data_IF_974866987547
#
_entry.id   IF_974866987547
#
_cell.length_a   1.000
_cell.length_b   1.000
_cell.length_c   1.000
_cell.angle_alpha   90.00
_cell.angle_beta   90.00
_cell.angle_gamma   90.00
#
_symmetry.space_group_name_H-M   'P 1'
#
loop_
_entity.id
_entity.type
_entity.pdbx_description
1 polymer ?
#
# COMPACT_ATOMS: atom_id res chain seq x y z
N UNK A 1 8.96 16.18 7.89
CA UNK A 1 8.43 17.25 7.49
C UNK A 1 9.35 17.79 5.66
N UNK A 2 10.20 18.74 6.06
CA UNK A 2 11.52 19.06 5.28
C UNK A 2 11.39 18.36 3.89
N UNK A 3 11.89 16.91 4.39
CA UNK A 3 12.32 15.96 3.16
C UNK A 3 11.10 15.88 2.23
N UNK A 4 9.83 15.69 2.75
CA UNK A 4 8.82 15.83 1.71
C UNK A 4 8.14 16.60 0.41
N UNK A 5 8.75 18.29 0.56
CA UNK A 5 8.61 19.32 0.06
C UNK A 5 10.01 19.57 -0.84
N UNK A 6 11.05 18.86 -0.71
CA UNK A 6 12.08 18.61 -1.47
C UNK A 6 11.82 17.25 -2.80
N UNK A 7 11.04 16.25 -1.71
CA UNK A 7 10.47 15.09 -3.12
C UNK A 7 9.72 15.67 -3.85
N UNK A 8 9.03 16.23 -3.64
CA UNK A 8 7.40 16.77 -4.26
C UNK A 8 8.46 18.16 -5.65
N UNK A 9 9.46 18.92 -5.11
CA UNK A 9 10.06 19.55 -6.36
C UNK A 9 10.71 18.84 -7.12
N UNK A 10 11.43 17.53 -6.57
CA UNK A 10 12.35 16.80 -7.56
C UNK A 10 11.58 15.86 -8.47
N UNK A 11 10.13 16.16 -8.23
CA UNK A 11 9.28 15.35 -8.88
C UNK A 11 8.19 15.39 -9.73
N UNK A 12 8.47 17.23 -9.74
CA UNK A 12 6.79 17.60 -9.94
C UNK A 12 7.23 17.86 -11.51
N UNK A 13 7.87 17.19 -12.43
CA UNK A 13 7.78 16.86 -13.78
C UNK A 13 6.77 15.78 -14.03
N UNK A 14 6.37 15.26 -12.86
CA UNK A 14 5.93 13.97 -13.23
C UNK A 14 4.51 14.09 -13.07
N UNK A 15 3.87 15.52 -12.45
CA UNK A 15 2.76 16.01 -12.38
C UNK A 15 1.95 15.87 -13.75
N UNK A 16 0.80 15.37 -13.72
CA UNK A 16 -0.11 15.40 -14.23
C UNK A 16 -1.40 15.50 -14.16
N UNK A 17 -1.81 17.03 -14.97
CA UNK A 17 -3.37 17.73 -14.56
C UNK A 17 -4.47 16.71 -14.31
N UNK A 18 -4.36 16.30 -16.13
CA UNK A 18 -5.34 15.51 -16.61
C UNK A 18 -5.73 14.32 -15.67
N UNK A 19 -4.40 13.71 -14.88
CA UNK A 19 -4.26 11.98 -14.15
C UNK A 19 -5.30 12.88 -12.66
N UNK A 20 -5.21 13.99 -12.25
CA UNK A 20 -6.04 14.46 -11.01
C UNK A 20 -5.37 16.23 -10.40
N UNK A 21 -5.77 16.47 -9.04
CA UNK A 21 -5.42 17.70 -8.49
C UNK A 21 -3.95 17.70 -8.17
N UNK A 22 -3.05 18.92 -8.39
CA UNK A 22 -2.04 18.88 -7.44
C UNK A 22 -1.94 17.95 -6.12
N UNK A 23 -2.56 18.59 -5.03
CA UNK A 23 -3.07 18.51 -3.68
C UNK A 23 -3.21 16.62 -3.77
N UNK A 24 -3.98 15.90 -4.23
CA UNK A 24 -4.26 14.21 -3.84
C UNK A 24 -2.71 13.88 -4.50
N UNK A 25 -1.92 14.24 -5.84
CA UNK A 25 -0.80 13.96 -6.04
C UNK A 25 0.57 14.28 -4.83
N UNK A 26 0.69 15.33 -4.38
CA UNK A 26 1.50 15.34 -3.01
C UNK A 26 1.25 15.02 -2.11
N UNK A 27 -0.01 14.46 -1.63
CA UNK A 27 -0.43 13.52 -0.79
C UNK A 27 -0.06 12.04 -0.45
N UNK A 28 -0.35 11.49 -2.06
CA UNK A 28 0.36 10.45 -2.73
C UNK A 28 1.81 10.36 -2.05
N UNK A 29 2.67 11.27 -2.20
CA UNK A 29 3.90 11.70 -2.51
C UNK A 29 4.69 11.49 -0.89
N UNK A 30 3.43 12.33 0.23
CA UNK A 30 3.79 12.19 1.58
C UNK A 30 3.31 10.85 2.16
N UNK A 31 2.16 10.25 1.63
CA UNK A 31 2.06 9.49 2.17
C UNK A 31 2.90 7.65 2.05
N UNK A 32 3.38 8.10 0.72
CA UNK A 32 4.44 7.05 0.50
C UNK A 32 5.71 6.88 1.39
N UNK A 33 6.32 8.52 1.74
CA UNK A 33 7.20 8.87 2.36
C UNK A 33 6.71 8.87 3.85
N UNK A 34 5.82 8.62 4.54
CA UNK A 34 5.80 8.57 5.69
C UNK A 34 5.49 6.60 6.19
N UNK A 35 4.89 6.09 4.69
CA UNK A 35 5.35 4.73 4.94
C UNK A 35 6.98 4.18 4.64
N UNK A 36 7.71 4.92 3.81
CA UNK A 36 8.83 4.30 3.66
C UNK A 36 9.82 4.31 5.46
N UNK A 37 9.33 6.01 5.50
CA UNK A 37 9.81 6.09 7.38
C UNK A 37 9.54 4.96 8.49
N UNK A 38 8.31 4.80 8.47
CA UNK A 38 7.42 3.42 9.06
C UNK A 38 8.49 2.31 8.86
N UNK A 39 8.20 1.62 7.57
CA UNK A 39 9.10 0.16 7.62
C UNK A 39 10.36 0.87 8.06
N UNK A 40 11.36 1.45 7.55
CA UNK A 40 12.48 1.95 7.81
C UNK A 40 12.96 1.90 9.08
N UNK A 41 12.20 2.27 9.77
CA UNK A 41 11.98 2.06 11.52
C UNK A 41 12.18 0.38 12.10
N UNK A 42 10.93 0.05 11.17
CA UNK A 42 10.48 -1.41 11.36
C UNK A 42 11.85 -2.53 11.54
N UNK A 43 12.31 -2.15 10.18
CA UNK A 43 13.41 -2.78 10.27
C UNK A 43 14.85 -2.75 10.44
N UNK A 44 15.06 -1.69 11.08
CA UNK A 44 15.93 -1.00 12.13
C UNK A 44 16.00 -1.53 13.39
N UNK A 45 14.80 -1.86 13.89
CA UNK A 45 14.44 -2.24 15.02
C UNK A 45 14.45 -3.92 15.12
N UNK A 46 14.33 -4.84 13.65
CA UNK A 46 14.42 -5.83 13.76
C UNK A 46 15.91 -6.60 13.82
N UNK A 47 16.46 -5.71 13.54
CA UNK A 47 17.80 -6.20 13.47
C UNK A 47 18.76 -5.42 14.82
N UNK A 48 17.93 -5.24 15.72
CA UNK A 48 18.77 -5.14 17.16
C UNK A 48 18.43 -5.25 18.47
N UNK A 49 17.11 -6.53 18.11
CA UNK A 49 16.78 -6.80 19.05
C UNK A 49 16.43 -8.82 19.05
N UNK A 50 17.18 -10.09 18.41
CA UNK A 50 16.40 -10.85 18.34
C UNK A 50 16.37 -11.61 20.30
N UNK A 51 15.28 -10.92 20.95
CA UNK A 51 14.57 -11.16 22.39
C UNK A 51 13.59 -11.85 22.01
N UNK A 52 13.40 -12.87 22.30
CA UNK A 52 12.26 -13.85 22.19
C UNK A 52 10.74 -13.54 22.65
N UNK A 53 10.63 -12.72 23.20
CA UNK A 53 9.63 -11.74 23.16
C UNK A 53 8.84 -11.31 22.51
N UNK A 54 9.61 -11.04 20.93
CA UNK A 54 9.13 -9.67 20.22
C UNK A 54 8.10 -10.94 19.22
N UNK A 55 8.01 -12.22 19.08
CA UNK A 55 7.38 -12.89 18.48
C UNK A 55 5.96 -12.65 18.58
N UNK A 56 5.30 -12.42 19.95
CA UNK A 56 4.02 -12.16 20.67
C UNK A 56 3.27 -10.87 20.05
N UNK A 57 4.55 -9.88 20.35
CA UNK A 57 4.17 -8.80 19.88
C UNK A 57 3.84 -8.00 18.29
N UNK A 58 4.42 -9.32 17.56
CA UNK A 58 4.13 -9.02 15.92
C UNK A 58 2.71 -10.08 14.89
N UNK A 59 2.94 -10.92 16.28
CA UNK A 59 1.46 -11.85 15.25
C UNK A 59 0.31 -10.87 16.05
N UNK A 60 0.27 -10.52 17.30
CA UNK A 60 -0.81 -9.23 17.56
C UNK A 60 -1.04 -8.37 16.91
N UNK A 61 0.01 -7.17 16.21
CA UNK A 61 -0.42 -6.18 15.28
C UNK A 61 -0.73 -6.80 13.92
N UNK A 62 -0.34 -7.88 13.48
CA UNK A 62 -1.11 -8.08 12.20
C UNK A 62 -2.68 -8.56 12.43
N UNK A 63 -2.86 -9.37 13.84
CA UNK A 63 -4.04 -9.60 13.94
C UNK A 63 -5.11 -8.16 14.38
N UNK A 64 -4.45 -7.47 14.95
CA UNK A 64 -5.19 -6.27 15.18
C UNK A 64 -5.59 -5.37 13.58
N UNK A 65 -4.39 -5.06 12.80
CA UNK A 65 -4.93 -4.80 11.45
C UNK A 65 -6.08 -5.65 10.50
N UNK A 66 -5.71 -6.88 10.84
CA UNK A 66 -6.93 -7.43 10.50
C UNK A 66 -8.34 -7.26 10.77
N UNK A 67 -8.08 -7.35 12.02
CA UNK A 67 -9.78 -7.00 13.15
C UNK A 67 -9.96 -5.81 12.48
N UNK A 68 -9.40 -4.83 12.42
CA UNK A 68 -9.89 -3.37 12.40
C UNK A 68 -10.27 -3.08 11.03
N UNK A 69 -9.53 -4.14 10.09
CA UNK A 69 -10.21 -4.04 8.24
C UNK A 69 -12.25 -4.58 8.35
N UNK A 70 -12.49 -5.40 9.92
CA UNK A 70 -13.73 -5.77 9.36
C UNK A 70 -14.83 -4.77 9.42
N UNK A 71 -14.93 -3.30 10.13
CA UNK A 71 -15.91 -2.73 10.49
C UNK A 71 -16.41 -2.30 9.49
N UNK A 72 -16.18 -2.48 8.00
CA UNK A 72 -17.82 -1.79 7.30
C UNK A 72 -17.59 -2.93 5.70
N UNK A 73 -17.26 -4.25 5.90
CA UNK A 73 -18.18 -5.41 5.39
C UNK A 73 -16.93 -5.39 3.88
N UNK A 74 -15.60 -4.49 4.06
CA UNK A 74 -14.70 -4.41 2.90
C UNK A 74 -13.92 -5.97 2.37
N UNK A 75 -13.80 -6.94 3.50
CA UNK A 75 -13.92 -8.18 3.26
C UNK A 75 -14.48 -9.02 2.49
N UNK A 76 -15.59 -8.67 2.65
CA UNK A 76 -16.83 -9.30 1.39
C UNK A 76 -16.75 -8.48 0.36
N UNK A 77 -16.54 -7.23 0.40
CA UNK A 77 -16.35 -6.29 -1.07
C UNK A 77 -14.97 -7.13 -1.91
N UNK A 78 -14.02 -7.04 -1.27
CA UNK A 78 -12.72 -7.77 -1.61
C UNK A 78 -12.73 -9.09 -2.18
N UNK A 79 -13.95 -10.55 -1.66
CA UNK A 79 -13.96 -11.35 -1.92
C UNK A 79 -15.01 -11.28 -3.08
N UNK A 80 -14.99 -10.34 -3.88
CA UNK A 80 -15.57 -10.30 -4.84
C UNK A 80 -14.74 -10.15 -6.32
N UNK A 81 -13.24 -9.82 -5.99
CA UNK A 81 -12.23 -9.87 -6.57
C UNK A 81 -11.95 -10.92 -6.71
N UNK A 82 -11.49 -11.70 -8.25
CA UNK A 82 -10.51 -12.21 -8.38
C UNK A 82 -9.43 -12.17 -7.53
N UNK A 83 -8.45 -13.62 -7.14
CA UNK A 83 -8.24 -13.78 -6.24
C UNK A 83 -6.54 -13.01 -6.74
N UNK A 84 -6.20 -12.63 -7.99
CA UNK A 84 -4.99 -12.29 -8.67
C UNK A 84 -4.78 -10.70 -8.47
N UNK A 85 -6.36 -10.32 -8.73
CA UNK A 85 -6.88 -8.76 -8.34
C UNK A 85 -6.56 -8.52 -6.66
N UNK A 86 -7.44 -9.34 -6.07
CA UNK A 86 -7.09 -9.38 -4.24
C UNK A 86 -6.12 -8.92 -3.69
N UNK A 87 -5.15 -10.12 -3.94
CA UNK A 87 -3.79 -9.95 -4.04
C UNK A 87 -3.17 -8.88 -3.85
N UNK A 88 -2.91 -8.41 -5.01
CA UNK A 88 -2.44 -6.80 -5.42
C UNK A 88 -3.09 -5.68 -4.38
N UNK A 89 -4.30 -5.69 -4.78
CA UNK A 89 -5.10 -4.83 -3.78
C UNK A 89 -4.47 -5.15 -2.34
N UNK A 90 -4.29 -5.95 -1.63
CA UNK A 90 -4.12 -6.24 -0.40
C UNK A 90 -2.53 -5.90 -0.32
N UNK A 91 -1.55 -6.01 -0.71
CA UNK A 91 -0.40 -5.77 -0.44
C UNK A 91 -0.23 -4.36 -0.96
N UNK A 92 -0.70 -3.88 -1.84
CA UNK A 92 -0.41 -2.62 -2.50
C UNK A 92 -0.72 -1.39 -1.02
N UNK A 93 -2.12 -1.89 -0.54
CA UNK A 93 -3.06 -0.81 0.36
C UNK A 93 -3.39 -1.06 1.35
N UNK A 94 -2.74 -2.32 1.87
CA UNK A 94 -3.20 -3.08 3.26
C UNK A 94 -1.29 -3.01 4.42
N UNK A 95 -0.98 -3.71 3.09
CA UNK A 95 0.89 -4.59 3.12
C UNK A 95 1.74 -3.17 3.26
N UNK A 96 1.02 -2.13 2.22
CA UNK A 96 2.37 -0.58 1.91
C UNK A 96 3.20 -1.28 1.00
N UNK A 97 2.82 -2.36 0.08
CA UNK A 97 4.05 -2.78 -1.13
C UNK A 97 3.95 -1.02 -2.17
N UNK A 98 4.78 -0.78 -2.70
CA UNK A 98 4.83 0.12 -4.01
C UNK A 98 4.56 -1.13 -4.85
N UNK A 99 4.40 -0.50 -6.18
CA UNK A 99 3.75 -1.27 -7.24
C UNK A 99 5.15 -2.23 -7.71
N UNK A 100 6.73 -1.49 -7.95
CA UNK A 100 7.74 -1.97 -7.68
C UNK A 100 8.20 -2.76 -6.95
N UNK A 101 8.17 -2.89 -6.12
CA UNK A 101 8.33 -3.63 -4.98
C UNK A 101 7.50 -4.91 -4.91
N UNK A 102 6.08 -4.46 -5.30
CA UNK A 102 5.20 -6.39 -5.37
C UNK A 102 6.05 -6.77 -6.43
N UNK A 103 6.27 -6.22 -7.76
CA UNK A 103 6.88 -6.79 -8.90
C UNK A 103 8.51 -7.33 -8.75
N UNK A 104 8.95 -7.17 -8.04
CA UNK A 104 10.36 -7.42 -7.70
C UNK A 104 10.51 -8.93 -6.40
N UNK A 105 9.55 -8.31 -5.66
CA UNK A 105 9.48 -9.66 -4.72
C UNK A 105 8.53 -10.66 -5.35
N UNK A 106 7.48 -10.40 -5.85
CA UNK A 106 6.84 -11.94 -6.13
C UNK A 106 6.92 -11.85 -7.63
N UNK A 107 7.89 -11.65 -8.16
CA UNK A 107 8.47 -12.05 -9.59
C UNK A 107 6.98 -11.95 -10.54
N UNK A 108 6.51 -11.09 -10.89
CA UNK A 108 5.22 -10.38 -11.31
C UNK A 108 5.69 -9.38 -12.10
N UNK A 109 5.37 -9.57 -13.40
CA UNK A 109 5.81 -8.03 -14.35
C UNK A 109 5.04 -7.04 -14.14
N UNK A 110 5.88 -5.62 -13.55
CA UNK A 110 5.43 -4.21 -13.02
C UNK A 110 4.12 -4.31 -13.84
N UNK A 111 4.07 -4.51 -15.37
CA UNK A 111 2.37 -3.97 -16.14
C UNK A 111 1.54 -5.12 -15.59
N UNK A 112 1.98 -6.23 -15.14
CA UNK A 112 0.94 -7.41 -14.55
C UNK A 112 0.29 -6.62 -13.26
N UNK A 113 1.16 -6.51 -12.49
CA UNK A 113 0.90 -5.68 -11.07
C UNK A 113 -0.20 -4.66 -11.76
N UNK A 114 0.29 -3.30 -12.56
CA UNK A 114 -0.59 -2.38 -12.93
C UNK A 114 -2.01 -3.03 -13.43
N UNK A 115 -2.07 -3.49 -14.16
CA UNK A 115 -3.36 -4.08 -15.11
C UNK A 115 -4.46 -4.91 -14.06
N UNK A 116 -3.54 -5.92 -13.53
CA UNK A 116 -4.37 -6.19 -12.29
C UNK A 116 -5.14 -4.93 -11.18
N UNK A 117 -4.23 -4.44 -10.51
CA UNK A 117 -4.55 -3.02 -9.90
C UNK A 117 -5.56 -2.17 -10.49
N UNK A 118 -4.98 -1.85 -11.42
CA UNK A 118 -6.67 -0.73 -12.33
C UNK A 118 -7.49 -1.78 -12.59
N UNK A 119 -8.07 -3.55 -12.95
CA UNK A 119 -8.99 -4.29 -13.41
C UNK A 119 -9.64 -4.31 -11.75
N UNK A 120 -8.92 -4.31 -10.99
CA UNK A 120 -9.63 -4.43 -9.47
C UNK A 120 -10.23 -2.92 -9.31
N UNK A 121 -9.74 -1.97 -8.92
CA UNK A 121 -10.21 -0.62 -8.69
C UNK A 121 -11.67 -0.39 -9.97
N UNK A 122 -11.59 -0.56 -10.83
CA UNK A 122 -12.69 -0.95 -11.72
C UNK A 122 -13.78 -1.57 -11.19
N UNK A 123 -13.94 -2.96 -10.68
CA UNK A 123 -14.40 -3.71 -10.50
C UNK A 123 -14.85 -3.37 -9.15
N UNK A 124 -14.51 -3.11 -8.11
CA UNK A 124 -14.60 -2.05 -6.91
C UNK A 124 -15.55 -0.94 -6.66
N UNK A 125 -15.11 -0.06 -7.63
CA UNK A 125 -15.63 1.11 -8.15
C UNK A 125 -17.60 0.50 -8.42
N UNK A 126 -17.74 -0.60 -9.24
CA UNK A 126 -19.06 -0.76 -9.60
C UNK A 126 -19.76 -1.41 -8.54
N UNK A 127 -18.85 -2.07 -7.07
CA UNK A 127 -19.78 -2.64 -6.63
C UNK A 127 -20.12 -1.61 -4.98
N UNK A 128 -19.39 -0.34 -5.31
CA UNK A 128 -19.03 0.07 -4.32
C UNK A 128 -19.68 1.38 -4.54
N UNK A 129 -20.09 1.55 -5.77
CA UNK A 129 -20.86 2.94 -6.27
C UNK A 129 -21.73 2.22 -7.05
N UNK A 130 -22.55 1.41 -6.77
CA UNK A 130 -23.96 0.73 -7.13
C UNK A 130 -24.75 1.09 -5.40
#
# INVERSE_FOLDING_TARGET
>A
MQDIFLKIWDRIDQYDSSKGKLFTWMLNIARNQAIDKTRSKEISKDQKTKGIDSLVHTIDRQDALEQNIDGIGLKEVLNKLVAEQRFVVEHLYFKGYSQSELAEEFNIPLGTVKTRLRSAMQQLRSIVGA
#
